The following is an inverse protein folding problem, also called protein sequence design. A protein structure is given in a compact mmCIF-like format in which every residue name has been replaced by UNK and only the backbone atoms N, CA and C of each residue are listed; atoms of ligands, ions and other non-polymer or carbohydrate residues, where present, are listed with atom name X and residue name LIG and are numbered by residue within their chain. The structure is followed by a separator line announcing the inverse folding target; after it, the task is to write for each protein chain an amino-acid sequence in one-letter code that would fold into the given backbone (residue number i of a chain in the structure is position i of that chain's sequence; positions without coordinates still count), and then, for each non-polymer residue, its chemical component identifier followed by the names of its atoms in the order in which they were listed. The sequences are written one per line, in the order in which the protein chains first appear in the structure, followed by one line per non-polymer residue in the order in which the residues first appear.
data_IF_210817318060
#
_entry.id   IF_210817318060
#
_cell.length_a   1.000
_cell.length_b   1.000
_cell.length_c   1.000
_cell.angle_alpha   90.00
_cell.angle_beta   90.00
_cell.angle_gamma   90.00
#
_symmetry.space_group_name_H-M   'P 1'
#
loop_
_entity.id
_entity.type
_entity.pdbx_description
1 polymer ?
#
# COMPACT_ATOMS: atom_id res chain seq x y z
N UNK A 1 -18.95 11.67 5.99
CA UNK A 1 -19.80 11.81 7.01
C UNK A 1 -20.19 10.82 7.83
N UNK A 2 -21.05 10.08 6.33
CA UNK A 2 -21.19 8.73 6.88
C UNK A 2 -19.97 7.97 7.61
N UNK A 3 -19.09 7.45 7.12
CA UNK A 3 -18.21 6.79 7.43
C UNK A 3 -17.19 7.04 8.86
N UNK A 4 -17.31 8.55 9.16
CA UNK A 4 -16.82 9.16 10.46
C UNK A 4 -18.04 8.92 11.42
N UNK A 5 -19.36 9.05 11.45
CA UNK A 5 -20.24 9.08 11.98
C UNK A 5 -20.85 7.56 12.36
N UNK A 6 -20.33 6.54 11.66
CA UNK A 6 -21.38 5.29 11.34
C UNK A 6 -21.34 4.65 13.39
N UNK A 7 -20.05 4.86 13.79
CA UNK A 7 -19.83 4.43 15.61
C UNK A 7 -21.37 4.91 16.16
N UNK A 8 -21.44 6.13 15.75
CA UNK A 8 -22.36 6.92 16.59
C UNK A 8 -24.13 6.59 16.26
N UNK A 9 -24.18 5.82 15.02
CA UNK A 9 -25.62 5.90 14.78
C UNK A 9 -26.00 4.03 14.18
N UNK A 10 -25.39 3.42 15.49
CA UNK A 10 -26.05 1.60 15.83
C UNK A 10 -27.26 0.99 15.00
N UNK A 11 -28.35 2.00 15.08
CA UNK A 11 -29.59 1.46 14.55
C UNK A 11 -29.55 1.34 13.32
N UNK A 12 -28.69 2.51 12.38
CA UNK A 12 -28.49 2.24 11.02
C UNK A 12 -28.45 1.02 10.05
N UNK A 13 -29.37 0.53 9.46
CA UNK A 13 -29.16 -0.57 8.72
C UNK A 13 -28.77 -0.12 7.48
N UNK A 14 -29.10 0.77 6.82
CA UNK A 14 -28.59 1.25 5.60
C UNK A 14 -28.38 2.93 5.52
N UNK A 15 -27.38 3.30 5.17
CA UNK A 15 -26.62 4.61 4.30
C UNK A 15 -26.32 4.60 3.10
N UNK A 16 -26.53 5.62 2.47
CA UNK A 16 -26.36 5.89 1.48
C UNK A 16 -26.12 7.85 1.13
N UNK A 17 -24.89 7.93 0.49
CA UNK A 17 -24.73 9.19 -0.17
C UNK A 17 -25.54 9.25 -1.33
N UNK A 18 -26.31 10.51 -1.34
CA UNK A 18 -27.31 10.84 -2.45
C UNK A 18 -26.37 11.70 -3.29
N UNK A 19 -25.12 12.20 -2.91
CA UNK A 19 -24.20 13.06 -3.43
C UNK A 19 -24.73 14.28 -4.39
N UNK A 20 -24.09 14.93 -5.32
CA UNK A 20 -24.71 16.34 -5.65
C UNK A 20 -26.01 16.59 -6.43
N UNK A 21 -26.87 15.41 -6.39
CA UNK A 21 -27.62 15.05 -7.48
C UNK A 21 -29.27 15.81 -6.35
N UNK A 22 -29.17 15.97 -5.07
CA UNK A 22 -29.58 16.05 -3.91
C UNK A 22 -30.21 17.70 -4.25
N UNK A 23 -28.97 18.68 -4.42
CA UNK A 23 -28.55 19.89 -4.35
C UNK A 23 -29.69 20.46 -5.52
N UNK A 24 -30.12 19.78 -6.60
CA UNK A 24 -30.72 19.93 -7.57
C UNK A 24 -32.25 20.07 -6.89
N UNK A 25 -32.62 18.97 -6.46
CA UNK A 25 -34.02 18.12 -6.41
C UNK A 25 -34.29 19.39 -5.25
N UNK A 26 -33.81 19.88 -4.25
CA UNK A 26 -33.51 20.88 -3.22
C UNK A 26 -33.47 22.35 -3.61
N UNK A 27 -33.74 22.30 -5.07
CA UNK A 27 -33.78 24.14 -5.66
C UNK A 27 -32.05 25.04 -5.34
N UNK A 28 -31.42 24.00 -3.84
CA UNK A 28 -29.92 25.00 -4.09
C UNK A 28 -28.88 25.23 -5.02
N UNK A 29 -29.33 24.96 -6.17
CA UNK A 29 -28.32 24.89 -7.05
C UNK A 29 -29.36 25.12 -8.59
N UNK A 30 -29.48 25.82 -9.50
CA UNK A 30 -29.84 25.77 -10.10
C UNK A 30 -29.20 23.90 -11.47
N UNK A 31 -30.02 23.68 -11.77
CA UNK A 31 -29.42 22.71 -12.83
C UNK A 31 -29.45 23.03 -14.18
N UNK A 32 -28.98 22.29 -14.92
CA UNK A 32 -28.12 22.70 -16.24
C UNK A 32 -29.54 23.21 -17.50
N UNK A 33 -29.78 23.84 -18.06
CA UNK A 33 -30.35 24.00 -18.99
C UNK A 33 -30.83 22.43 -20.07
N UNK A 34 -31.62 22.28 -20.51
CA UNK A 34 -32.31 20.81 -21.25
C UNK A 34 -30.94 20.54 -22.48
N UNK A 35 -30.89 21.88 -23.08
CA UNK A 35 -29.96 20.96 -24.26
C UNK A 35 -28.74 20.45 -24.34
N UNK A 36 -28.07 21.23 -22.59
CA UNK A 36 -26.52 21.51 -22.44
C UNK A 36 -26.46 19.97 -21.73
N UNK A 37 -27.87 19.48 -21.16
CA UNK A 37 -27.63 17.87 -20.65
C UNK A 37 -27.28 16.68 -21.52
N UNK A 38 -28.41 16.83 -22.69
CA UNK A 38 -28.64 16.19 -23.74
C UNK A 38 -27.26 16.11 -24.40
N UNK A 39 -26.62 16.79 -24.99
CA UNK A 39 -24.87 16.77 -25.16
C UNK A 39 -24.10 16.30 -24.10
N UNK A 40 -24.50 16.24 -22.80
CA UNK A 40 -23.26 15.70 -21.95
C UNK A 40 -22.47 16.73 -21.34
N UNK A 41 -23.05 18.16 -21.17
CA UNK A 41 -22.03 19.32 -20.45
C UNK A 41 -22.25 20.25 -19.84
N UNK A 42 -23.36 18.98 -18.86
CA UNK A 42 -24.42 19.48 -17.69
C UNK A 42 -22.86 19.67 -16.59
N UNK A 43 -21.42 18.86 -16.57
CA UNK A 43 -20.32 19.20 -16.12
C UNK A 43 -20.02 20.59 -16.09
N UNK A 44 -20.09 21.23 -17.81
CA UNK A 44 -19.50 22.58 -17.58
C UNK A 44 -20.50 23.66 -16.78
N UNK A 45 -21.65 23.40 -16.75
CA UNK A 45 -22.56 23.99 -16.19
C UNK A 45 -22.26 23.78 -14.17
N UNK A 46 -22.37 22.80 -14.33
CA UNK A 46 -21.67 23.02 -12.89
C UNK A 46 -20.69 23.61 -12.39
N UNK A 47 -19.57 23.19 -13.53
CA UNK A 47 -17.93 23.61 -13.05
C UNK A 47 -18.07 25.30 -13.47
N UNK A 48 -19.04 26.12 -13.94
CA UNK A 48 -19.44 27.61 -13.75
C UNK A 48 -19.78 27.90 -12.50
N UNK A 49 -21.31 27.08 -12.34
CA UNK A 49 -21.75 27.37 -11.11
C UNK A 49 -20.76 27.82 -9.90
N UNK A 50 -20.03 26.62 -9.75
CA UNK A 50 -18.96 26.52 -8.68
C UNK A 50 -17.97 26.09 -9.15
N UNK A 51 -17.16 27.23 -9.18
CA UNK A 51 -15.81 27.22 -10.09
C UNK A 51 -14.33 26.64 -8.86
N UNK A 52 -14.79 25.98 -7.76
CA UNK A 52 -13.78 25.26 -6.62
C UNK A 52 -13.71 24.13 -7.12
N UNK A 53 -15.17 23.63 -8.37
CA UNK A 53 -14.78 22.29 -8.77
C UNK A 53 -13.58 22.64 -9.89
N UNK A 54 -12.97 23.07 -10.12
CA UNK A 54 -11.97 23.30 -11.16
C UNK A 54 -10.69 22.18 -10.76
N UNK A 55 -10.43 22.19 -9.41
CA UNK A 55 -9.37 21.23 -9.76
C UNK A 55 -9.60 19.62 -9.44
N UNK A 56 -11.11 19.28 -9.29
CA UNK A 56 -11.37 18.21 -9.52
C UNK A 56 -11.21 17.83 -11.07
N UNK A 57 -11.84 18.66 -11.65
CA UNK A 57 -11.83 18.55 -13.59
C UNK A 57 -10.46 18.30 -13.87
N UNK A 58 -9.84 18.98 -13.40
CA UNK A 58 -8.09 19.13 -13.71
C UNK A 58 -7.41 17.85 -13.58
N UNK A 59 -8.05 16.99 -12.04
CA UNK A 59 -7.67 15.75 -11.93
C UNK A 59 -8.14 14.58 -13.10
N UNK A 60 -8.91 14.98 -13.37
CA UNK A 60 -10.29 13.86 -13.88
C UNK A 60 -9.56 13.95 -15.65
N UNK A 61 -8.91 15.47 -15.75
CA UNK A 61 -9.15 15.26 -17.75
C UNK A 61 -7.74 15.49 -18.27
N UNK A 62 -6.68 15.87 -17.39
CA UNK A 62 -5.73 16.15 -17.06
C UNK A 62 -4.79 15.11 -16.46
N UNK A 63 -4.69 15.07 -15.09
CA UNK A 63 -4.26 14.15 -14.37
C UNK A 63 -4.29 12.56 -14.63
N UNK A 64 -5.55 12.42 -14.35
CA UNK A 64 -5.72 10.48 -14.72
C UNK A 64 -5.62 10.48 -15.87
N UNK A 65 -5.55 10.99 -17.11
CA UNK A 65 -5.03 10.33 -18.35
C UNK A 65 -3.47 10.46 -18.30
N UNK A 66 -3.33 11.08 -18.21
CA UNK A 66 -1.67 11.46 -17.33
C UNK A 66 -0.95 10.13 -16.69
N UNK A 67 -1.66 9.66 -15.50
CA UNK A 67 -1.52 8.79 -14.93
C UNK A 67 -2.34 7.36 -15.48
N UNK A 68 -2.78 7.40 -16.39
CA UNK A 68 -3.22 5.94 -17.04
C UNK A 68 -2.39 5.40 -17.91
N UNK A 69 -1.50 6.44 -18.99
CA UNK A 69 -0.91 6.32 -19.93
C UNK A 69 0.52 5.98 -19.38
N UNK A 70 0.85 6.67 -18.07
CA UNK A 70 2.20 5.72 -17.18
C UNK A 70 2.00 5.17 -16.80
N UNK A 71 0.79 4.38 -16.01
CA UNK A 71 0.38 3.08 -15.49
C UNK A 71 0.46 1.85 -16.82
N UNK A 72 -0.11 2.26 -18.20
CA UNK A 72 -0.60 1.20 -18.88
C UNK A 72 0.96 0.92 -20.05
N UNK A 73 1.41 2.29 -20.30
CA UNK A 73 2.43 1.99 -21.25
C UNK A 73 4.09 2.16 -21.06
N UNK A 74 4.08 2.54 -19.78
CA UNK A 74 5.47 3.54 -19.17
C UNK A 74 5.81 2.21 -18.07
N UNK A 75 5.17 2.32 -16.87
CA UNK A 75 5.50 1.40 -15.96
C UNK A 75 6.09 0.14 -16.09
N UNK A 76 5.48 -0.66 -16.97
CA UNK A 76 5.50 -1.83 -17.43
C UNK A 76 6.91 -2.38 -17.96
N UNK A 77 7.79 -1.04 -18.05
CA UNK A 77 9.16 -1.35 -18.50
C UNK A 77 10.30 -1.28 -17.27
N UNK A 78 9.57 -0.80 -16.30
CA UNK A 78 10.23 -0.30 -14.59
C UNK A 78 10.15 -1.52 -13.64
N UNK A 79 11.14 -1.65 -12.82
CA UNK A 79 10.75 -2.57 -11.27
C UNK A 79 10.00 -1.25 -10.05
N UNK A 80 8.63 -1.65 -9.29
CA UNK A 80 8.54 -0.83 -8.64
C UNK A 80 9.74 -0.71 -7.31
N UNK A 81 9.81 -0.09 -6.85
CA UNK A 81 10.54 0.37 -5.44
C UNK A 81 9.40 -0.18 -4.15
N UNK A 82 10.54 -1.55 -3.77
CA UNK A 82 9.63 -1.76 -2.51
C UNK A 82 10.82 -1.55 -1.32
N UNK A 83 10.65 -1.98 0.15
CA UNK A 83 11.49 -1.73 1.01
C UNK A 83 11.17 -3.30 1.98
N UNK A 84 12.06 -4.32 2.57
CA UNK A 84 11.60 -4.90 3.49
C UNK A 84 12.78 -5.07 4.15
N UNK A 85 11.77 -5.46 5.79
CA UNK A 85 12.43 -5.22 7.20
C UNK A 85 13.04 -6.98 7.58
N UNK A 86 14.26 -7.03 7.63
CA UNK A 86 14.83 -7.96 8.24
C UNK A 86 14.69 -7.79 9.49
N UNK A 87 13.48 -8.15 10.48
CA UNK A 87 13.42 -8.03 11.84
C UNK A 87 13.72 -8.97 12.55
N UNK A 88 14.77 -8.78 13.77
CA UNK A 88 15.34 -10.00 14.41
C UNK A 88 15.64 -9.22 15.73
N UNK A 89 15.18 -10.34 17.23
CA UNK A 89 14.97 -9.92 18.02
C UNK A 89 16.53 -10.79 19.18
N UNK A 90 16.53 -10.06 20.44
CA UNK A 90 17.61 -10.62 21.12
C UNK A 90 18.11 -12.60 20.88
N UNK A 91 16.90 -12.88 20.81
CA UNK A 91 17.17 -14.59 20.44
C UNK A 91 17.84 -15.16 19.10
N UNK A 92 18.20 -13.86 18.33
CA UNK A 92 18.47 -14.24 16.71
C UNK A 92 17.41 -15.16 16.00
N UNK A 93 16.20 -14.82 16.17
CA UNK A 93 14.98 -14.51 15.87
C UNK A 93 14.22 -14.40 14.76
N UNK A 94 13.55 -14.24 13.35
CA UNK A 94 13.40 -13.07 12.42
C UNK A 94 12.24 -13.08 12.45
N UNK A 95 11.37 -11.95 12.55
CA UNK A 95 9.86 -11.78 12.37
C UNK A 95 9.14 -12.39 10.63
N UNK A 96 8.34 -13.45 11.11
CA UNK A 96 7.41 -13.41 9.85
C UNK A 96 6.44 -13.46 10.07
N UNK A 97 5.51 -12.84 9.03
CA UNK A 97 4.25 -12.94 8.62
C UNK A 97 3.57 -13.57 7.79
N UNK A 98 2.49 -13.65 8.26
CA UNK A 98 1.38 -14.56 6.86
C UNK A 98 0.57 -13.84 6.39
N UNK A 99 0.92 -14.11 5.13
CA UNK A 99 -0.62 -13.40 4.61
C UNK A 99 -2.03 -13.54 4.27
N UNK A 100 -3.02 -13.02 4.37
CA UNK A 100 -4.39 -13.46 4.77
C UNK A 100 -4.76 -14.02 3.49
N UNK A 101 -4.91 -14.28 2.57
CA UNK A 101 -5.57 -15.03 1.43
C UNK A 101 -4.29 -16.26 1.38
N UNK A 102 -3.29 -16.86 2.21
CA UNK A 102 -2.72 -18.19 1.79
C UNK A 102 -1.84 -18.71 2.98
N UNK A 103 -2.41 -19.60 3.81
CA UNK A 103 -1.83 -20.17 4.32
C UNK A 103 -0.46 -20.13 4.54
N UNK A 104 0.12 -20.86 3.60
CA UNK A 104 1.67 -21.03 3.26
C UNK A 104 2.45 -20.00 3.10
N UNK A 105 1.97 -18.48 3.04
CA UNK A 105 2.64 -17.90 2.30
C UNK A 105 3.34 -16.88 3.67
N UNK A 106 4.65 -17.49 4.10
CA UNK A 106 4.63 -16.51 5.30
C UNK A 106 6.18 -16.18 4.75
N UNK A 107 6.29 -14.63 5.12
CA UNK A 107 7.51 -13.74 4.32
C UNK A 107 7.79 -12.67 5.38
N UNK A 108 8.64 -11.95 5.33
CA UNK A 108 9.43 -10.51 5.76
C UNK A 108 8.02 -9.69 5.60
N UNK A 109 7.98 -8.79 6.54
CA UNK A 109 7.09 -7.50 6.47
C UNK A 109 8.10 -6.78 5.16
N UNK A 110 6.86 -6.32 4.25
CA UNK A 110 7.27 -5.39 2.80
C UNK A 110 6.40 -4.65 2.03
N UNK A 111 6.95 -3.60 1.73
CA UNK A 111 5.97 -2.71 1.00
C UNK A 111 6.49 -1.55 0.09
N UNK A 112 5.67 -0.80 -0.33
CA UNK A 112 5.95 -0.21 -1.33
C UNK A 112 6.90 1.56 -0.74
N UNK A 113 7.60 1.93 -1.91
CA UNK A 113 8.25 3.00 -1.87
C UNK A 113 6.94 3.97 -2.71
N UNK A 114 6.01 4.98 -2.09
CA UNK A 114 5.65 6.35 -2.74
C UNK A 114 6.56 7.04 -3.52
N UNK A 115 5.75 7.77 -4.51
CA UNK A 115 6.62 8.88 -4.98
C UNK A 115 6.88 10.19 -4.29
N UNK A 116 8.13 10.69 -4.17
CA UNK A 116 8.83 11.42 -3.40
C UNK A 116 9.32 11.12 -1.90
N UNK A 117 8.42 9.98 -1.35
CA UNK A 117 8.85 8.89 0.03
C UNK A 117 9.98 8.57 0.32
N UNK A 118 11.00 9.07 1.33
CA UNK A 118 12.32 8.02 1.27
C UNK A 118 12.61 7.25 1.24
N UNK A 119 13.35 5.49 0.97
CA UNK A 119 13.17 4.46 1.46
C UNK A 119 13.24 4.11 2.92
N UNK A 120 13.57 5.13 3.73
CA UNK A 120 13.70 4.86 5.27
C UNK A 120 12.41 5.38 5.84
N UNK A 121 11.96 6.43 5.64
CA UNK A 121 9.88 6.46 5.50
C UNK A 121 9.23 5.66 4.96
N UNK A 122 9.44 5.17 4.25
CA UNK A 122 8.80 4.25 3.26
C UNK A 122 8.46 2.79 4.62
N UNK A 123 9.73 2.47 5.28
CA UNK A 123 9.63 1.03 5.86
C UNK A 123 9.28 1.65 6.94
N UNK A 124 9.18 2.51 7.71
CA UNK A 124 8.87 2.83 9.23
C UNK A 124 7.58 3.10 8.71
N UNK A 125 7.00 3.43 7.56
CA UNK A 125 5.34 3.42 7.15
C UNK A 125 4.74 2.28 7.56
N UNK A 126 5.58 0.81 6.41
CA UNK A 126 4.93 -0.12 6.02
C UNK A 126 5.28 -1.16 7.72
N UNK A 127 6.38 -0.97 8.26
CA UNK A 127 6.35 -1.38 9.46
C UNK A 127 5.34 -1.79 10.45
N UNK A 128 5.10 -0.16 10.30
CA UNK A 128 3.54 0.21 11.65
C UNK A 128 1.98 -0.29 10.93
N UNK A 129 2.37 0.14 9.50
CA UNK A 129 0.84 -0.37 8.59
C UNK A 129 0.75 -1.78 9.10
N UNK A 130 1.94 -2.68 8.37
CA UNK A 130 1.57 -4.02 8.62
C UNK A 130 1.92 -4.47 10.21
N UNK A 131 2.48 -4.34 11.08
CA UNK A 131 2.98 -5.19 12.13
C UNK A 131 2.75 -4.05 13.45
N UNK A 132 2.51 -2.62 13.35
CA UNK A 132 2.05 -1.65 14.65
C UNK A 132 3.34 -1.09 15.34
N UNK A 133 4.69 -2.23 14.94
CA UNK A 133 5.55 -1.60 15.80
C UNK A 133 5.95 -0.46 15.04
N UNK A 134 6.63 0.41 16.17
CA UNK A 134 7.49 1.98 15.83
C UNK A 134 9.16 1.49 16.94
N UNK A 135 8.87 0.77 17.61
CA UNK A 135 10.33 0.79 18.57
C UNK A 135 11.56 -0.02 17.78
N UNK A 136 12.27 0.12 17.17
CA UNK A 136 13.47 -0.48 16.27
C UNK A 136 14.50 -0.11 16.06
N UNK A 137 15.59 -0.57 16.01
CA UNK A 137 17.00 0.15 15.54
C UNK A 137 17.02 -0.26 14.08
N UNK A 138 17.57 1.32 13.20
CA UNK A 138 17.79 0.03 11.83
C UNK A 138 19.44 -0.25 12.63
N UNK A 139 19.96 -1.22 11.37
CA UNK A 139 21.57 -1.51 11.91
C UNK A 139 21.93 -1.30 10.43
N UNK A 140 21.21 -1.61 9.24
CA UNK A 140 22.20 -1.50 8.09
C UNK A 140 21.07 -1.69 7.13
N UNK A 141 21.62 -1.18 5.96
CA UNK A 141 20.66 -0.87 4.52
C UNK A 141 21.08 -1.13 3.15
N UNK A 142 20.93 -2.07 2.40
CA UNK A 142 21.28 -2.60 1.77
C UNK A 142 20.22 -2.34 -0.21
N UNK A 143 20.55 -1.50 -0.84
CA UNK A 143 19.90 -0.47 -1.63
C UNK A 143 19.92 -1.91 -2.79
N UNK A 144 18.47 -1.56 -3.56
CA UNK A 144 18.49 -2.85 -4.41
C UNK A 144 18.88 -4.26 -4.77
N UNK A 145 19.45 -4.42 -3.47
CA UNK A 145 20.03 -5.88 -3.23
C UNK A 145 19.08 -7.40 -3.83
N UNK A 146 17.97 -6.83 -4.36
CA UNK A 146 17.00 -8.32 -5.10
C UNK A 146 15.91 -7.92 -6.39
N UNK A 147 15.56 -7.93 -6.97
CA UNK A 147 14.61 -7.99 -8.31
C UNK A 147 14.03 -9.32 -8.54
N UNK A 148 12.94 -9.29 -8.30
CA UNK A 148 12.07 -10.37 -9.39
C UNK A 148 10.85 -9.64 -9.98
N UNK A 149 10.54 -10.94 -11.20
CA UNK A 149 9.63 -10.58 -11.76
C UNK A 149 8.22 -10.97 -11.52
N UNK A 150 6.74 -10.61 -11.65
CA UNK A 150 5.52 -11.20 -11.35
C UNK A 150 5.73 -12.31 -12.51
N UNK A 151 4.41 -13.30 -11.85
CA UNK A 151 4.39 -14.05 -13.08
C UNK A 151 3.59 -13.56 -13.98
N UNK A 152 3.11 -14.11 -15.03
CA UNK A 152 2.60 -13.62 -16.31
C UNK A 152 1.06 -13.65 -15.72
N UNK A 153 0.43 -12.06 -16.21
CA UNK A 153 -0.81 -11.76 -15.86
C UNK A 153 -0.82 -11.14 -14.76
N UNK A 154 -0.29 -11.05 -13.63
CA UNK A 154 0.30 -10.17 -12.46
C UNK A 154 0.89 -8.91 -12.82
N UNK A 155 0.17 -7.70 -12.58
CA UNK A 155 1.30 -6.21 -12.54
C UNK A 155 0.55 -5.99 -10.87
N UNK A 156 1.05 -5.04 -10.25
CA UNK A 156 0.53 -3.90 -9.25
C UNK A 156 1.10 -2.64 -9.44
N UNK A 157 0.58 -1.47 -9.39
CA UNK A 157 0.63 -0.32 -10.79
C UNK A 157 1.55 -0.41 -12.05
N UNK A 158 1.19 -1.65 -12.28
CA UNK A 158 1.71 -1.15 -13.90
C UNK A 158 2.80 -1.60 -14.03
N UNK A 159 3.83 -1.94 -12.67
CA UNK A 159 5.05 -2.85 -13.08
C UNK A 159 5.03 -3.85 -13.54
N UNK A 160 6.28 -4.43 -13.75
CA UNK A 160 6.60 -5.40 -14.20
C UNK A 160 6.94 -6.65 -13.32
N UNK A 161 7.82 -6.52 -11.72
CA UNK A 161 8.07 -6.20 -10.88
C UNK A 161 8.56 -5.56 -9.76
N UNK A 162 9.27 -6.39 -8.70
CA UNK A 162 10.12 -5.22 -7.62
C UNK A 162 11.12 -5.50 -7.42
N UNK A 163 11.86 -4.34 -7.14
CA UNK A 163 13.04 -4.40 -6.78
C UNK A 163 13.14 -3.86 -5.20
N UNK A 164 14.13 -4.32 -4.30
CA UNK A 164 13.91 -4.45 -3.10
C UNK A 164 15.09 -3.98 -2.51
N UNK A 165 15.10 -3.03 -1.85
CA UNK A 165 16.11 -2.35 -0.40
C UNK A 165 16.03 -3.40 0.35
N UNK A 166 16.85 -3.92 1.02
CA UNK A 166 16.68 -4.28 2.55
C UNK A 166 17.14 -3.72 3.91
N UNK A 167 16.52 -4.05 5.02
CA UNK A 167 17.35 -3.12 5.96
C UNK A 167 16.62 -4.16 7.14
N UNK A 168 18.23 -4.23 7.76
CA UNK A 168 18.90 -4.84 8.70
C UNK A 168 18.05 -4.04 10.11
N UNK A 169 16.69 -4.91 10.45
CA UNK A 169 16.52 -4.13 12.12
C UNK A 169 16.55 -4.78 13.38
N UNK A 170 16.80 -4.35 14.64
CA UNK A 170 16.91 -5.02 15.57
C UNK A 170 15.54 -4.62 16.24
N UNK A 171 14.91 -5.76 16.64
CA UNK A 171 13.26 -5.24 17.75
C UNK A 171 13.86 -5.69 18.99
N UNK A 172 13.91 -4.29 19.71
CA UNK A 172 14.04 -4.68 21.51
C UNK A 172 12.85 -4.54 21.98
N UNK A 173 11.21 -4.55 21.58
CA UNK A 173 10.37 -4.48 22.26
C UNK A 173 9.67 -5.61 22.74
N UNK A 174 8.35 -5.58 23.24
CA UNK A 174 7.74 -6.58 23.69
C UNK A 174 6.67 -7.32 22.55
N UNK A 175 6.67 -8.91 22.56
CA UNK A 175 6.04 -9.45 20.94
C UNK A 175 4.37 -8.81 21.48
N UNK A 176 3.74 -8.48 22.47
CA UNK A 176 2.56 -7.55 22.79
C UNK A 176 2.62 -6.13 22.04
N UNK A 177 3.58 -5.36 21.67
CA UNK A 177 3.57 -4.70 20.60
C UNK A 177 3.06 -5.14 18.92
N UNK A 178 3.46 -6.12 18.97
CA UNK A 178 2.97 -6.44 17.55
C UNK A 178 1.24 -6.37 17.34
N UNK A 179 0.93 -5.79 16.56
CA UNK A 179 -0.03 -5.74 16.20
C UNK A 179 -0.22 -6.06 14.76
N UNK A 180 -0.70 -6.91 13.97
CA UNK A 180 -1.12 -7.07 12.48
C UNK A 180 -2.30 -5.92 12.10
N UNK A 181 -1.81 -6.29 10.90
CA UNK A 181 -2.99 -5.46 9.61
C UNK A 181 -3.93 -6.44 9.30
N UNK A 182 -5.27 -6.44 10.05
CA UNK A 182 -6.30 -7.69 9.89
C UNK A 182 -6.57 -7.51 8.29
N UNK A 183 -6.48 -6.48 7.56
CA UNK A 183 -6.68 -6.90 5.65
C UNK A 183 -5.46 -7.11 5.07
N UNK A 184 -4.30 -7.48 6.02
CA UNK A 184 -3.48 -8.16 5.01
C UNK A 184 -2.43 -9.05 5.97
N UNK A 185 -2.58 -9.09 7.05
CA UNK A 185 -2.04 -10.18 7.78
C UNK A 185 -2.57 -11.42 9.02
N UNK A 186 -2.76 -12.40 8.80
CA UNK A 186 -4.02 -13.11 9.92
C UNK A 186 -2.65 -13.73 10.98
N UNK A 187 -1.45 -13.83 10.70
CA UNK A 187 -0.85 -14.08 11.92
C UNK A 187 0.69 -13.48 11.65
N UNK A 188 1.55 -14.05 12.98
CA UNK A 188 2.97 -13.64 12.72
C UNK A 188 3.71 -15.11 13.40
N UNK A 189 5.10 -14.98 13.44
CA UNK A 189 5.81 -15.86 14.32
C UNK A 189 7.56 -15.28 14.37
N UNK A 190 8.11 -16.07 15.23
CA UNK A 190 9.72 -15.89 15.33
C UNK A 190 10.32 -16.59 15.05
N UNK A 191 10.95 -17.18 13.81
CA UNK A 191 11.59 -18.36 13.05
C UNK A 191 12.89 -18.41 13.30
N UNK A 192 13.66 -18.80 13.65
CA UNK A 192 15.06 -19.04 13.95
C UNK A 192 15.56 -18.82 12.32
N UNK A 193 16.91 -18.50 12.81
CA UNK A 193 17.28 -17.80 11.59
C UNK A 193 17.97 -18.87 10.84
N UNK A 194 18.37 -19.73 11.56
CA UNK A 194 18.81 -21.46 10.84
C UNK A 194 17.86 -21.86 10.29
N UNK A 195 16.63 -21.75 10.61
CA UNK A 195 15.44 -21.89 9.83
C UNK A 195 14.74 -21.53 9.01
N UNK A 196 15.05 -20.37 8.86
CA UNK A 196 14.26 -18.88 7.82
C UNK A 196 13.87 -19.56 6.58
N UNK A 197 14.62 -20.03 5.74
CA UNK A 197 14.69 -20.24 4.69
C UNK A 197 13.27 -21.30 4.64
N UNK A 198 13.33 -22.64 5.28
CA UNK A 198 12.57 -23.65 5.09
C UNK A 198 11.22 -22.74 5.56
N UNK A 199 11.07 -22.06 6.63
CA UNK A 199 9.60 -21.52 7.39
C UNK A 199 9.07 -20.70 6.33
N UNK A 200 9.99 -19.94 5.58
CA UNK A 200 9.49 -18.63 4.36
C UNK A 200 9.10 -19.66 3.30
N UNK A 201 7.71 -18.68 2.66
CA UNK A 201 7.55 -19.53 1.61
C UNK A 201 8.19 -19.45 0.30
N UNK A 202 8.18 -20.29 -0.73
CA UNK A 202 9.05 -20.41 -1.69
C UNK A 202 10.04 -19.54 -2.57
N UNK A 203 8.48 -18.81 -2.67
CA UNK A 203 8.96 -17.35 -3.90
C UNK A 203 10.06 -16.59 -3.28
N UNK A 204 10.04 -16.63 -1.66
CA UNK A 204 11.02 -15.92 -0.97
C UNK A 204 12.72 -16.07 -0.86
N UNK A 205 12.87 -17.76 -1.04
CA UNK A 205 13.36 -18.27 -0.44
C UNK A 205 14.91 -18.07 -1.04
N UNK A 206 15.25 -17.88 -2.32
CA UNK A 206 16.47 -16.89 -2.75
C UNK A 206 16.73 -15.31 -2.73
N UNK A 207 15.70 -14.93 -2.42
CA UNK A 207 15.77 -13.84 -1.69
C UNK A 207 16.58 -13.53 -0.31
N UNK A 208 15.87 -14.91 0.44
CA UNK A 208 16.38 -14.64 1.71
C UNK A 208 17.94 -15.34 2.16
N UNK A 209 18.12 -16.21 1.14
CA UNK A 209 19.90 -16.66 1.18
C UNK A 209 20.72 -15.46 1.12
N UNK A 210 20.32 -14.58 0.00
CA UNK A 210 20.86 -13.36 0.34
C UNK A 210 20.96 -12.17 1.03
N UNK A 211 20.09 -12.33 1.74
CA UNK A 211 19.67 -11.05 2.86
C UNK A 211 20.02 -11.77 3.85
N UNK A 212 20.08 -13.02 4.57
CA UNK A 212 21.25 -13.66 5.22
C UNK A 212 22.07 -13.78 5.35
N UNK A 213 22.99 -13.69 3.47
CA UNK A 213 24.36 -13.30 3.69
C UNK A 213 24.89 -11.82 4.02
N UNK A 214 24.13 -11.32 3.97
CA UNK A 214 24.25 -9.74 4.31
C UNK A 214 24.01 -9.37 5.67
N UNK A 215 22.88 -10.21 6.59
CA UNK A 215 23.07 -10.17 7.83
C UNK A 215 24.21 -10.90 8.93
N UNK A 216 24.62 -11.61 7.76
CA UNK A 216 26.01 -12.46 8.70
C UNK A 216 27.47 -11.46 8.39
N UNK A 217 27.28 -10.53 7.54
CA UNK A 217 28.18 -9.05 6.94
C UNK A 217 28.27 -8.55 8.51
N UNK A 218 27.51 -8.11 8.79
CA UNK A 218 27.02 -6.60 10.33
C UNK A 218 27.63 -7.54 11.83
#
# INVERSE_FOLDING_TARGET
FIYHNLPDLPSVKIAMGVGGAFDFLTGKIKRAPKLMRLIGMEWLWRLFMQPWRAKRIYNAVIVFPAKFIKYRFINKWFYRKNVIGFIFNNKNQVLLVNWIKDDDYWGLPQGGVDNGESEDDALRREIKEEIGISNFKILDKFKNIYKYKWPKGYTNRGYKGQRQTLFILKFNGDDNDIKLCPWEHKEWKWADINNLINEAHQVHQEAYKIFLEKFYEI
#
